data_IF_153369313952
#
_entry.id   IF_153369313952
#
_cell.length_a   1.000
_cell.length_b   1.000
_cell.length_c   1.000
_cell.angle_alpha   90.00
_cell.angle_beta   90.00
_cell.angle_gamma   90.00
#
_symmetry.space_group_name_H-M   'P 1'
#
loop_
_entity.id
_entity.type
_entity.pdbx_description
1 polymer ?
#
# COMPACT_ATOMS: atom_id res chain seq x y z
N UNK A 1 71.99 -40.47 -15.12
CA UNK A 1 70.95 -41.07 -15.21
C UNK A 1 69.56 -40.26 -14.43
N UNK A 2 69.10 -39.38 -14.99
CA UNK A 2 67.76 -40.05 -15.75
C UNK A 2 66.73 -39.81 -14.44
N UNK A 3 65.82 -39.06 -14.42
CA UNK A 3 64.52 -38.70 -13.98
C UNK A 3 63.84 -37.41 -14.60
N UNK A 4 63.48 -37.18 -15.78
CA UNK A 4 62.21 -37.17 -16.11
C UNK A 4 60.91 -36.08 -15.90
N UNK A 5 60.96 -35.33 -16.69
CA UNK A 5 59.97 -34.00 -16.66
C UNK A 5 58.32 -34.70 -15.66
N UNK A 6 57.79 -33.46 -14.61
CA UNK A 6 56.27 -33.21 -14.86
C UNK A 6 55.98 -32.24 -15.02
N UNK A 7 55.35 -31.38 -16.26
CA UNK A 7 54.83 -30.32 -16.84
C UNK A 7 53.04 -30.58 -16.69
N UNK A 8 52.95 -29.37 -15.02
CA UNK A 8 51.57 -30.06 -14.96
C UNK A 8 51.05 -28.42 -15.67
N UNK A 9 50.06 -28.78 -16.54
CA UNK A 9 49.30 -27.89 -17.56
C UNK A 9 48.46 -27.55 -16.41
N UNK A 10 47.75 -25.69 -16.17
CA UNK A 10 46.66 -25.10 -15.50
C UNK A 10 45.98 -25.08 -16.37
N UNK A 11 44.36 -25.59 -16.55
CA UNK A 11 43.31 -25.50 -16.87
C UNK A 11 42.92 -24.20 -16.29
N UNK A 12 42.71 -23.02 -16.97
CA UNK A 12 41.74 -21.87 -16.35
C UNK A 12 40.22 -22.33 -16.88
N UNK A 13 39.29 -22.65 -16.04
CA UNK A 13 38.30 -22.75 -16.39
C UNK A 13 37.36 -21.85 -15.38
N UNK A 14 37.62 -21.04 -16.95
CA UNK A 14 36.69 -19.30 -16.75
C UNK A 14 35.21 -19.80 -16.76
N UNK A 15 34.57 -20.34 -15.79
CA UNK A 15 33.07 -20.71 -15.54
C UNK A 15 32.62 -19.09 -15.13
N UNK A 16 31.73 -18.86 -16.77
CA UNK A 16 30.62 -18.10 -16.90
C UNK A 16 29.77 -18.13 -16.32
N UNK A 17 29.45 -17.41 -14.92
CA UNK A 17 28.88 -17.26 -14.16
C UNK A 17 27.19 -16.51 -15.01
N UNK A 18 26.27 -17.07 -16.10
CA UNK A 18 25.43 -16.37 -16.55
C UNK A 18 24.52 -15.94 -15.19
N UNK A 19 24.55 -14.93 -14.70
CA UNK A 19 23.71 -14.28 -13.17
C UNK A 19 22.53 -14.27 -14.45
N UNK A 20 21.31 -15.35 -14.75
CA UNK A 20 20.41 -15.32 -14.80
C UNK A 20 18.93 -14.11 -14.11
N UNK A 21 19.23 -12.78 -14.80
CA UNK A 21 17.71 -11.56 -14.16
C UNK A 21 16.54 -12.33 -14.22
N UNK A 22 16.37 -12.56 -13.58
CA UNK A 22 15.02 -12.79 -13.12
C UNK A 22 14.56 -11.73 -13.55
N UNK A 23 13.59 -11.34 -14.54
CA UNK A 23 12.75 -10.36 -14.95
C UNK A 23 11.56 -10.84 -14.05
N UNK A 24 11.46 -9.92 -12.99
CA UNK A 24 9.97 -10.54 -12.27
C UNK A 24 9.18 -10.28 -12.18
N UNK A 25 8.49 -11.26 -13.23
CA UNK A 25 7.43 -11.02 -13.23
C UNK A 25 6.12 -10.38 -12.93
N UNK A 26 5.54 -8.97 -12.90
CA UNK A 26 5.04 -8.12 -12.49
C UNK A 26 3.34 -8.84 -12.32
N UNK A 27 2.80 -9.55 -10.99
CA UNK A 27 1.31 -10.04 -10.96
C UNK A 27 0.49 -8.82 -11.77
N UNK A 28 0.08 -9.81 -12.84
CA UNK A 28 -1.20 -8.53 -13.27
C UNK A 28 -1.91 -7.66 -12.17
N UNK A 29 -2.19 -6.75 -12.70
CA UNK A 29 -2.83 -5.34 -11.74
C UNK A 29 -3.75 -4.52 -12.63
N UNK A 30 -4.43 -4.07 -11.83
CA UNK A 30 -5.57 -3.41 -12.69
C UNK A 30 -5.62 -1.90 -11.36
N UNK A 31 -5.27 -0.82 -12.19
CA UNK A 31 -5.28 0.72 -11.94
C UNK A 31 -6.95 0.81 -11.56
N UNK A 32 -6.82 1.21 -9.97
CA UNK A 32 -7.76 1.77 -9.41
C UNK A 32 -7.82 3.20 -9.42
N UNK A 33 -6.67 4.07 -9.16
CA UNK A 33 -6.49 5.16 -9.02
C UNK A 33 -5.02 5.76 -10.15
N UNK A 34 -5.36 6.44 -11.19
CA UNK A 34 -4.47 7.32 -11.58
C UNK A 34 -4.13 8.53 -11.79
N UNK A 35 -2.93 9.52 -10.99
CA UNK A 35 -3.25 11.10 -10.71
C UNK A 35 -2.39 11.10 -12.12
N UNK A 36 -2.48 11.03 -12.61
CA UNK A 36 -1.20 11.46 -13.93
C UNK A 36 -2.63 11.88 -14.95
N UNK A 37 -4.20 10.83 -14.74
CA UNK A 37 -5.50 11.48 -15.38
C UNK A 37 -6.59 11.73 -14.34
N UNK A 38 -6.07 12.75 -13.60
CA UNK A 38 -6.63 13.42 -12.18
C UNK A 38 -8.38 14.09 -12.72
N UNK A 39 -8.32 13.70 -14.23
CA UNK A 39 -10.02 14.25 -14.88
C UNK A 39 -11.00 13.30 -14.37
N UNK A 40 -12.13 14.13 -13.33
CA UNK A 40 -13.11 12.92 -12.58
C UNK A 40 -12.08 11.80 -11.38
N UNK A 41 -10.84 12.24 -10.84
CA UNK A 41 -10.32 12.02 -9.72
C UNK A 41 -11.12 12.40 -8.55
N UNK A 42 -12.28 11.87 -7.44
CA UNK A 42 -13.46 12.24 -6.62
C UNK A 42 -11.73 12.53 -5.46
N UNK A 43 -12.59 13.36 -4.64
CA UNK A 43 -12.62 14.43 -3.74
C UNK A 43 -11.30 13.49 -2.75
N UNK A 44 -9.78 14.06 -2.25
CA UNK A 44 -9.38 13.51 -0.86
C UNK A 44 -9.56 14.75 -0.26
N UNK A 45 -9.92 13.82 1.21
CA UNK A 45 -10.37 14.96 2.27
C UNK A 45 -9.68 14.64 3.31
N UNK A 46 -9.32 15.97 4.13
CA UNK A 46 -8.28 15.56 5.70
C UNK A 46 -9.17 15.38 6.64
N UNK A 47 -8.85 14.32 7.37
CA UNK A 47 -9.63 14.11 8.46
C UNK A 47 -8.02 14.09 9.80
N UNK A 48 -8.19 14.72 10.37
CA UNK A 48 -6.75 15.02 11.57
C UNK A 48 -7.44 14.72 12.92
N UNK A 49 -6.32 15.01 13.78
CA UNK A 49 -6.49 14.51 15.32
C UNK A 49 -7.62 15.67 16.27
N UNK A 50 -8.18 16.83 15.44
CA UNK A 50 -9.21 18.26 15.87
C UNK A 50 -10.12 17.44 17.02
N UNK A 51 -10.80 17.10 16.70
CA UNK A 51 -11.57 16.39 16.86
C UNK A 51 -11.41 16.22 19.13
N UNK A 52 -10.55 16.08 19.25
CA UNK A 52 -10.08 16.25 20.73
C UNK A 52 -9.05 17.05 21.44
N UNK A 53 -9.07 17.91 20.30
CA UNK A 53 -8.18 19.06 20.94
C UNK A 53 -6.75 18.77 20.19
N UNK A 54 -6.17 17.84 18.80
CA UNK A 54 -5.13 17.52 19.23
C UNK A 54 -4.70 18.55 17.79
N UNK A 55 -3.69 19.08 17.13
CA UNK A 55 -3.10 19.81 16.64
C UNK A 55 -1.85 19.34 15.32
N UNK A 56 -2.35 18.23 14.83
CA UNK A 56 -1.46 17.91 13.80
C UNK A 56 -2.10 18.16 12.48
N UNK A 57 -1.42 18.57 11.56
CA UNK A 57 -2.20 18.77 10.56
C UNK A 57 -1.40 18.13 9.19
N UNK A 58 -2.07 17.81 8.32
CA UNK A 58 -2.13 16.81 7.47
C UNK A 58 -3.44 17.44 6.05
N UNK A 59 -2.90 17.25 4.72
CA UNK A 59 -3.47 17.65 3.64
C UNK A 59 -3.10 17.21 2.38
N UNK A 60 -3.99 16.77 1.74
CA UNK A 60 -4.21 16.03 -0.13
C UNK A 60 -4.29 17.13 -1.12
N UNK A 61 -3.24 17.13 -1.59
CA UNK A 61 -3.23 17.64 -3.23
C UNK A 61 -3.18 16.48 -4.47
N UNK A 62 -3.64 16.98 -5.73
CA UNK A 62 -3.46 16.73 -6.61
C UNK A 62 -2.21 17.41 -7.82
N UNK A 63 -1.20 16.99 -7.91
CA UNK A 63 -0.18 18.59 -8.72
C UNK A 63 0.69 17.17 -9.01
N UNK A 64 1.15 18.12 -10.39
CA UNK A 64 2.32 17.01 -11.06
C UNK A 64 2.08 15.92 -11.56
N UNK A 65 0.41 15.46 -11.58
CA UNK A 65 0.25 13.55 -11.53
C UNK A 65 0.62 12.84 -10.81
N UNK A 66 0.37 13.16 -9.40
CA UNK A 66 0.26 12.96 -8.18
C UNK A 66 -0.19 13.15 -7.50
N UNK A 67 -0.73 12.02 -5.91
CA UNK A 67 -1.21 12.64 -4.82
C UNK A 67 -0.51 12.86 -3.97
N UNK A 68 -0.24 14.04 -3.37
CA UNK A 68 0.78 14.30 -2.80
C UNK A 68 -0.06 14.42 -0.63
N UNK A 69 0.56 13.78 0.14
CA UNK A 69 0.27 13.94 1.70
C UNK A 69 0.54 14.46 2.31
N UNK A 70 0.91 15.81 2.71
CA UNK A 70 1.99 15.62 3.78
C UNK A 70 1.54 16.53 4.81
N UNK A 71 2.40 17.47 5.86
CA UNK A 71 1.91 18.15 6.78
C UNK A 71 2.78 17.76 8.06
N UNK A 72 2.50 18.12 9.41
CA UNK A 72 2.91 17.71 10.50
C UNK A 72 2.51 17.26 11.54
N UNK A 73 3.15 16.27 12.20
CA UNK A 73 1.98 15.67 12.77
C UNK A 73 2.59 15.94 14.60
N UNK A 74 1.79 15.90 15.59
CA UNK A 74 2.04 16.73 17.27
C UNK A 74 0.99 15.54 17.69
N UNK A 75 2.06 15.17 18.52
CA UNK A 75 1.66 14.43 20.01
C UNK A 75 1.09 15.13 21.01
N UNK A 76 0.74 16.79 20.97
CA UNK A 76 0.13 17.37 21.84
C UNK A 76 -1.20 17.21 21.82
N UNK A 77 -2.00 18.00 23.22
CA UNK A 77 -3.08 17.42 23.59
C UNK A 77 -3.61 16.10 23.05
N UNK A 78 -3.02 15.29 23.42
CA UNK A 78 -3.75 13.38 22.62
C UNK A 78 -3.78 13.28 21.33
N UNK A 79 -3.14 13.72 20.75
CA UNK A 79 -2.74 13.95 19.32
C UNK A 79 -2.59 12.94 18.69
N UNK A 80 -1.90 12.97 17.61
CA UNK A 80 -0.73 11.79 16.80
C UNK A 80 -1.11 11.32 15.62
N UNK A 81 -2.47 11.66 14.91
CA UNK A 81 -2.60 11.47 13.44
C UNK A 81 -3.00 12.18 12.59
N UNK A 82 -2.52 12.28 10.95
CA UNK A 82 -2.97 12.59 10.14
C UNK A 82 -3.74 11.71 9.17
N UNK A 83 -5.06 12.48 8.44
CA UNK A 83 -5.33 10.89 7.44
C UNK A 83 -5.55 11.85 6.19
N UNK A 84 -5.97 11.59 5.11
CA UNK A 84 -6.62 12.23 3.45
C UNK A 84 -7.27 10.72 3.47
N UNK A 85 -8.87 11.02 2.69
CA UNK A 85 -9.17 10.02 2.67
C UNK A 85 -10.19 10.45 1.31
N UNK A 86 -10.72 9.19 0.30
CA UNK A 86 -11.51 9.26 -0.59
C UNK A 86 -12.51 8.64 -0.80
N UNK A 87 -13.90 8.93 -0.81
CA UNK A 87 -14.95 7.94 -1.09
C UNK A 87 -14.57 7.42 -2.79
N UNK A 88 -15.27 6.36 -2.40
CA UNK A 88 -15.54 4.94 -3.34
C UNK A 88 -16.71 4.64 -3.56
N UNK A 89 -17.38 5.16 -4.71
CA UNK A 89 -18.39 4.48 -5.31
C UNK A 89 -18.63 2.86 -5.09
N UNK A 90 -19.53 2.30 -4.75
CA UNK A 90 -19.78 0.83 -3.95
C UNK A 90 -18.99 0.13 -5.15
N UNK A 91 -18.04 -0.43 -4.85
CA UNK A 91 -16.95 -1.77 -5.43
C UNK A 91 -16.71 -2.34 -4.83
N UNK A 92 -17.35 -3.37 -6.05
CA UNK A 92 -16.91 -5.11 -5.16
C UNK A 92 -15.53 -5.25 -5.93
N UNK A 93 -14.32 -5.70 -4.72
CA UNK A 93 -13.21 -6.04 -5.21
C UNK A 93 -13.09 -7.65 -4.66
N UNK A 94 -13.78 -8.36 -4.97
CA UNK A 94 -14.06 -9.75 -4.37
C UNK A 94 -12.54 -10.69 -5.41
N UNK A 95 -12.50 -10.28 -6.66
CA UNK A 95 -11.89 -10.59 -7.62
C UNK A 95 -10.19 -10.40 -7.33
N UNK A 96 -9.89 -9.47 -6.22
CA UNK A 96 -8.55 -9.11 -6.26
C UNK A 96 -8.47 -9.32 -5.37
N UNK A 97 -6.51 -9.99 -4.93
CA UNK A 97 -6.08 -9.98 -4.06
C UNK A 97 -5.51 -9.12 -3.02
N UNK A 98 -5.45 -8.27 -3.15
CA UNK A 98 -4.59 -7.10 -2.37
C UNK A 98 -4.76 -5.60 -3.18
N UNK A 99 -4.30 -4.67 -2.34
CA UNK A 99 -3.68 -3.24 -3.31
C UNK A 99 -2.74 -3.48 -3.62
N UNK A 100 -2.33 -2.53 -4.57
CA UNK A 100 -1.03 -2.63 -5.01
C UNK A 100 -0.74 -0.26 -4.72
N UNK A 101 0.51 -0.04 -4.35
CA UNK A 101 0.89 0.79 -4.40
C UNK A 101 2.17 1.52 -5.02
N UNK A 102 2.52 2.61 -6.14
CA UNK A 102 3.75 3.46 -6.11
C UNK A 102 3.68 4.41 -5.48
N UNK A 103 4.72 4.42 -4.61
CA UNK A 103 4.73 5.87 -3.14
C UNK A 103 6.24 6.18 -3.48
N UNK A 104 6.59 7.19 -2.81
CA UNK A 104 7.78 7.60 -2.78
C UNK A 104 7.50 8.81 -1.50
N UNK A 105 8.03 7.63 -0.10
CA UNK A 105 7.89 8.51 0.89
C UNK A 105 9.08 9.67 1.86
N UNK A 106 9.02 9.74 2.82
CA UNK A 106 10.00 10.01 3.93
C UNK A 106 10.96 9.61 4.81
N UNK A 107 10.72 8.22 4.59
CA UNK A 107 11.23 7.30 5.99
C UNK A 107 10.47 6.83 6.76
N UNK A 108 9.08 7.69 6.77
CA UNK A 108 8.15 6.95 7.78
C UNK A 108 7.09 5.89 7.38
N UNK A 109 6.47 4.99 8.74
CA UNK A 109 5.43 3.89 7.95
C UNK A 109 4.15 4.68 8.24
N UNK A 110 3.44 4.87 7.33
CA UNK A 110 2.23 5.11 6.93
C UNK A 110 1.48 4.10 6.71
N UNK A 111 0.02 4.11 6.84
CA UNK A 111 -1.27 3.93 7.11
C UNK A 111 -1.74 3.40 5.36
N UNK A 112 -2.37 2.06 4.89
CA UNK A 112 -3.66 2.18 4.06
C UNK A 112 -4.60 1.65 5.03
N UNK A 113 -5.88 3.00 4.60
CA UNK A 113 -6.94 1.95 5.57
C UNK A 113 -7.98 2.28 4.23
N UNK A 114 -8.68 0.87 4.68
CA UNK A 114 -10.24 0.58 3.50
C UNK A 114 -11.41 0.64 4.69
N UNK A 115 -12.60 1.20 4.24
CA UNK A 115 -13.64 0.89 4.92
C UNK A 115 -14.96 0.51 4.19
N UNK A 116 -15.78 -0.10 4.99
CA UNK A 116 -16.64 -1.14 4.33
C UNK A 116 -18.18 -0.02 5.06
N UNK A 117 -19.30 -0.63 4.89
CA UNK A 117 -20.41 -0.68 5.78
C UNK A 117 -20.29 -1.14 7.23
N UNK A 118 -19.35 -1.84 7.60
CA UNK A 118 -19.23 -2.48 8.94
C UNK A 118 -19.00 -1.20 10.37
N UNK A 119 -19.62 -2.04 10.79
CA UNK A 119 -19.99 -0.80 12.34
C UNK A 119 -19.53 -1.32 13.49
N UNK A 120 -19.23 -0.45 14.41
CA UNK A 120 -18.58 -1.37 16.13
C UNK A 120 -19.17 -0.21 16.72
N UNK A 121 -20.07 -0.79 17.97
CA UNK A 121 -21.12 0.36 18.42
C UNK A 121 -21.49 1.33 18.34
N UNK A 122 -21.93 1.04 16.53
CA UNK A 122 -23.07 2.06 15.95
C UNK A 122 -22.37 2.54 15.24
N UNK A 123 -20.45 3.19 15.41
CA UNK A 123 -19.94 3.73 14.03
C UNK A 123 -19.04 2.86 13.20
N UNK A 124 -19.11 3.93 12.64
CA UNK A 124 -18.05 2.70 11.27
C UNK A 124 -16.81 2.41 11.60
N UNK A 125 -16.18 1.23 11.39
CA UNK A 125 -14.67 0.91 11.70
C UNK A 125 -13.69 1.07 10.08
N UNK A 126 -12.69 1.14 10.72
CA UNK A 126 -11.67 1.32 9.50
C UNK A 126 -10.91 0.15 9.37
N UNK A 127 -10.59 -1.19 8.49
CA UNK A 127 -9.64 -1.85 8.26
C UNK A 127 -8.26 -1.09 7.86
N UNK A 128 -7.10 -1.72 8.53
CA UNK A 128 -5.55 -1.08 8.51
C UNK A 128 -4.37 -1.59 8.24
N UNK A 129 -3.61 -1.61 7.23
CA UNK A 129 -2.59 -2.28 6.70
C UNK A 129 -1.59 -1.01 6.98
N UNK A 130 -0.01 -1.90 7.94
CA UNK A 130 0.88 -0.25 7.76
C UNK A 130 1.90 -0.67 6.61
N UNK A 131 2.42 -0.05 6.15
CA UNK A 131 3.86 0.03 5.34
C UNK A 131 4.68 0.85 5.27
N UNK A 132 5.86 0.52 5.46
CA UNK A 132 7.33 1.14 5.25
C UNK A 132 7.29 1.86 3.68
N UNK A 133 7.93 3.21 4.10
CA UNK A 133 8.67 3.84 3.35
C UNK A 133 10.18 3.83 3.21
N UNK A 134 11.08 4.05 1.95
CA UNK A 134 12.14 4.72 2.17
C UNK A 134 12.26 6.22 1.79
N UNK A 135 13.01 6.93 2.56
CA UNK A 135 13.19 8.22 2.35
C UNK A 135 13.81 8.78 0.58
N UNK A 136 12.73 9.59 0.07
CA UNK A 136 12.96 9.90 -1.11
C UNK A 136 13.31 8.99 -2.57
N UNK A 137 12.81 7.86 -2.04
CA UNK A 137 12.69 6.64 -3.37
C UNK A 137 11.63 6.14 -3.64
N UNK A 138 11.25 6.02 -5.19
CA UNK A 138 10.05 5.26 -5.31
C UNK A 138 9.92 4.11 -5.39
N UNK A 139 9.14 3.49 -4.49
CA UNK A 139 8.69 2.11 -4.03
C UNK A 139 7.21 1.45 -4.47
N UNK A 140 6.91 0.26 -5.43
CA UNK A 140 6.20 -0.53 -5.21
C UNK A 140 5.98 -1.56 -3.93
N UNK A 141 4.50 -1.06 -3.03
CA UNK A 141 3.98 -1.85 -2.08
C UNK A 141 2.98 -2.67 -2.39
N UNK A 142 3.08 -3.81 -2.27
CA UNK A 142 2.00 -4.99 -2.44
C UNK A 142 1.26 -5.50 -1.06
N UNK A 143 0.11 -5.53 -0.92
CA UNK A 143 -0.61 -5.31 0.46
C UNK A 143 -1.42 -6.16 0.03
N UNK A 144 -1.87 -7.54 0.50
CA UNK A 144 -2.80 -8.53 0.43
C UNK A 144 -3.86 -8.03 1.52
N UNK A 145 -5.09 -8.09 0.75
CA UNK A 145 -6.32 -7.92 1.69
C UNK A 145 -6.73 -8.80 2.89
N UNK A 146 -6.06 -10.11 3.15
CA UNK A 146 -5.78 -10.84 4.57
C UNK A 146 -5.05 -9.98 5.01
N UNK A 147 -3.86 -9.15 4.86
CA UNK A 147 -3.38 -8.66 6.30
C UNK A 147 -3.97 -7.40 6.71
N UNK A 148 -4.94 -6.74 6.04
CA UNK A 148 -5.93 -5.64 6.96
C UNK A 148 -6.66 -6.15 8.85
N UNK A 149 -6.17 -5.75 9.31
CA UNK A 149 -7.10 -5.64 10.46
C UNK A 149 -8.03 -4.82 10.58
N UNK A 150 -9.15 -5.22 11.39
CA UNK A 150 -10.23 -4.00 11.85
C UNK A 150 -9.81 -3.19 12.71
N UNK A 151 -10.05 -1.66 12.67
CA UNK A 151 -9.81 -1.12 13.82
C UNK A 151 -11.00 -0.03 14.16
N UNK A 152 -10.85 0.50 15.06
CA UNK A 152 -11.68 1.59 16.13
C UNK A 152 -10.63 2.33 16.83
N UNK A 153 -10.40 3.96 16.02
CA UNK A 153 -10.43 4.75 17.18
C UNK A 153 -9.35 4.25 17.58
N UNK A 154 -8.18 3.66 16.48
CA UNK A 154 -6.75 3.34 16.99
C UNK A 154 -6.59 2.33 17.88
N UNK A 155 -7.62 1.69 18.38
CA UNK A 155 -7.18 0.05 18.88
C UNK A 155 -7.65 -1.13 17.62
N UNK A 156 -6.96 -1.74 17.42
CA UNK A 156 -7.33 -3.11 17.24
C UNK A 156 -8.63 -3.72 17.34
N UNK A 157 -9.69 -4.41 16.54
CA UNK A 157 -10.62 -5.38 16.74
C UNK A 157 -10.49 -6.77 16.53
N UNK A 158 -10.74 -7.57 16.82
CA UNK A 158 -10.94 -9.05 16.50
C UNK A 158 -11.76 -9.30 15.23
N UNK A 159 -12.88 -8.66 14.84
CA UNK A 159 -14.04 -8.36 13.72
C UNK A 159 -14.60 -7.19 13.61
N UNK A 160 -15.54 -6.98 12.70
CA UNK A 160 -15.74 -8.12 11.71
C UNK A 160 -14.53 -8.19 10.79
N UNK A 161 -14.18 -9.30 9.41
CA UNK A 161 -13.35 -9.37 8.41
C UNK A 161 -13.65 -8.43 7.37
N UNK A 162 -12.85 -7.70 7.22
CA UNK A 162 -12.97 -7.48 5.92
C UNK A 162 -13.84 -7.51 4.49
N UNK A 163 -14.89 -7.23 4.90
CA UNK A 163 -15.93 -7.51 3.10
C UNK A 163 -15.48 -6.77 1.90
N UNK A 164 -14.88 -7.07 1.41
CA UNK A 164 -14.54 -6.77 -0.41
C UNK A 164 -15.74 -6.41 -0.86
N UNK A 165 -16.71 -7.01 -1.14
CA UNK A 165 -17.83 -6.51 -1.85
C UNK A 165 -18.55 -5.43 -1.98
N UNK A 166 -18.18 -4.96 -0.58
CA UNK A 166 -18.77 -2.98 -0.26
C UNK A 166 -17.83 -2.33 0.37
N UNK A 167 -17.17 -2.29 -0.37
CA UNK A 167 -15.76 -1.34 -0.22
C UNK A 167 -16.41 0.46 -0.56
N UNK A 168 -16.36 1.40 0.77
CA UNK A 168 -16.34 2.43 0.44
C UNK A 168 -16.15 3.55 0.72
N UNK A 169 -14.16 3.21 0.77
CA UNK A 169 -13.36 4.54 1.61
C UNK A 169 -12.32 4.03 1.30
N UNK A 170 -11.70 4.66 0.34
CA UNK A 170 -9.91 4.60 1.05
C UNK A 170 -9.02 5.57 1.52
N UNK A 171 -8.10 5.27 2.16
CA UNK A 171 -7.25 6.59 2.82
C UNK A 171 -5.62 6.32 3.27
N UNK A 172 -4.93 6.89 3.33
CA UNK A 172 -3.81 7.19 3.67
C UNK A 172 -3.95 7.62 4.83
N UNK A 173 -2.96 7.27 5.72
CA UNK A 173 -2.89 7.76 7.38
C UNK A 173 -1.23 7.79 8.49
N UNK A 174 -0.83 8.82 8.38
CA UNK A 174 0.69 8.61 9.42
C UNK A 174 -0.47 9.05 11.23
N UNK A 175 0.21 8.04 11.76
CA UNK A 175 -0.01 7.63 13.06
C UNK A 175 1.41 6.64 13.60
N UNK A 176 2.58 7.49 13.21
CA UNK A 176 3.71 6.31 13.75
C UNK A 176 4.34 6.59 15.46
N UNK A 177 3.91 8.20 16.36
CA UNK A 177 4.51 8.08 16.95
C UNK A 177 5.47 9.28 16.98
N UNK A 178 5.97 9.52 16.06
CA UNK A 178 6.92 10.20 15.85
C UNK A 178 6.56 12.02 15.42
N UNK A 179 6.87 12.73 16.18
CA UNK A 179 6.20 14.26 15.96
C UNK A 179 7.23 14.91 14.69
N UNK A 180 6.88 15.68 14.08
CA UNK A 180 8.05 16.60 12.84
C UNK A 180 6.70 16.59 11.37
N UNK A 181 7.10 17.25 10.45
CA UNK A 181 6.99 16.94 9.09
C UNK A 181 6.63 15.57 8.38
N UNK A 182 5.87 15.72 7.82
CA UNK A 182 5.91 14.22 6.97
C UNK A 182 5.56 14.23 5.62
N UNK A 183 5.99 13.61 4.39
CA UNK A 183 5.40 13.48 3.18
C UNK A 183 5.09 12.24 2.41
N UNK A 184 3.97 12.29 2.06
CA UNK A 184 4.30 10.64 1.25
C UNK A 184 3.40 11.15 -0.42
N UNK A 185 4.20 10.78 -1.35
CA UNK A 185 3.54 11.37 -2.92
C UNK A 185 3.27 9.63 -3.30
N UNK A 186 2.19 9.95 -4.32
CA UNK A 186 1.82 8.72 -4.90
C UNK A 186 1.61 9.05 -6.13
N UNK A 187 1.89 7.56 -6.38
CA UNK A 187 1.78 7.78 -8.55
C UNK A 187 0.61 7.34 -8.96
N UNK A 188 0.18 6.04 -8.78
CA UNK A 188 -1.06 5.08 -8.64
C UNK A 188 -1.43 4.10 -7.66
N UNK A 189 -2.83 3.97 -7.33
CA UNK A 189 -3.00 3.39 -6.27
C UNK A 189 -4.10 1.77 -7.66
N UNK A 190 -3.63 0.81 -7.46
CA UNK A 190 -3.45 -0.48 -8.20
C UNK A 190 -4.51 -1.70 -7.19
N UNK A 191 -4.89 -2.57 -7.59
CA UNK A 191 -5.62 -4.22 -7.42
C UNK A 191 -4.44 -5.09 -7.49
N UNK A 192 -4.33 -6.12 -7.07
CA UNK A 192 -3.41 -6.94 -7.38
C UNK A 192 -4.69 -8.39 -7.91
N UNK A 193 -4.11 -9.06 -9.13
CA UNK A 193 -5.24 -9.96 -9.88
C UNK A 193 -5.16 -9.13 -10.88
N UNK A 194 -5.71 -10.12 -12.03
CA UNK A 194 -6.20 -10.08 -13.47
C UNK A 194 -7.97 -10.16 -12.75
N UNK A 195 -8.70 -9.18 -13.30
CA UNK A 195 -10.18 -9.88 -13.73
C UNK A 195 -10.32 -11.04 -14.63
N UNK A 196 -9.35 -11.80 -15.76
CA UNK A 196 -9.47 -12.79 -15.91
C UNK A 196 -8.53 -13.58 -15.80
N UNK A 197 -8.31 -14.15 -14.71
CA UNK A 197 -7.20 -15.21 -13.59
C UNK A 197 -8.42 -16.06 -12.67
N UNK A 198 -9.26 -15.50 -12.92
CA UNK A 198 -9.96 -16.75 -12.06
C UNK A 198 -10.00 -18.06 -13.03
N UNK A 199 -9.98 -19.57 -12.39
CA UNK A 199 -10.13 -20.43 -12.79
C UNK A 199 -11.50 -20.77 -13.62
N UNK A 200 -11.53 -20.63 -15.16
CA UNK A 200 -12.37 -21.29 -15.55
C UNK A 200 -12.77 -22.77 -14.94
N UNK A 201 -14.05 -22.97 -14.92
CA UNK A 201 -14.17 -24.21 -14.28
C UNK A 201 -14.66 -24.46 -12.95
N UNK A 202 -15.40 -23.80 -12.40
CA UNK A 202 -16.74 -24.57 -11.28
C UNK A 202 -18.50 -24.61 -12.29
N UNK A 203 -18.32 -25.53 -13.29
CA UNK A 203 -19.61 -25.79 -14.05
C UNK A 203 -19.46 -27.65 -13.21
N UNK A 204 -20.52 -27.31 -12.34
CA UNK A 204 -20.98 -29.05 -11.74
C UNK A 204 -21.33 -29.61 -13.84
N UNK A 205 -20.45 -30.75 -13.65
CA UNK A 205 -21.32 -31.53 -14.43
C UNK A 205 -22.26 -32.50 -13.93
N UNK A 206 -23.30 -32.39 -14.64
CA UNK A 206 -24.75 -32.28 -14.39
C UNK A 206 -25.16 -33.66 -13.38
#
# INVERSE_FOLDING_TARGET
>A
MLYKSLIQAITISTSFLCLSMNAASSSPMKILRDFDKPSGEPAWFAQNDGVMGGVSSGWGEIKEGHLQFSGELSLENNGGFAQIYSRIEQSDLTKYTGVRLRVKGDGRDFQFRIATDARFRGSRIAYRATFPTEADEWTEISIPFSSFVPSFRGNFLNGPPLDLSSIRQIAFLLADGNPGPFSLVVDWIGLEGDENSLPLDAHPEE
#
